data_IF_508957690082
#
_entry.id   IF_508957690082
#
_cell.length_a   1.000
_cell.length_b   1.000
_cell.length_c   1.000
_cell.angle_alpha   90.00
_cell.angle_beta   90.00
_cell.angle_gamma   90.00
#
_symmetry.space_group_name_H-M   'P 1'
#
loop_
_entity.id
_entity.type
_entity.pdbx_description
1 polymer ?
#
# COMPACT_ATOMS: atom_id res chain seq x y z
N UNK A 1 9.38 -19.10 17.72
CA UNK A 1 9.61 -17.38 17.51
C UNK A 1 9.79 -17.93 16.41
N UNK A 2 9.00 -18.59 14.90
CA UNK A 2 9.46 -18.29 13.60
C UNK A 2 9.12 -16.85 13.07
N UNK A 3 10.42 -15.78 12.75
CA UNK A 3 10.45 -14.86 11.80
C UNK A 3 10.36 -15.64 10.41
N UNK A 4 9.55 -14.80 9.25
CA UNK A 4 9.62 -15.10 7.91
C UNK A 4 8.33 -15.65 8.04
N UNK A 5 7.72 -15.40 7.19
CA UNK A 5 7.81 -14.82 5.42
C UNK A 5 6.29 -14.20 4.84
N UNK A 6 6.25 -13.29 4.29
CA UNK A 6 5.59 -13.22 3.15
C UNK A 6 4.91 -13.69 2.52
N UNK A 7 3.33 -13.98 2.80
CA UNK A 7 1.98 -15.01 2.14
C UNK A 7 1.86 -14.09 0.77
N UNK A 8 2.56 -13.86 -0.14
CA UNK A 8 2.39 -13.98 -1.40
C UNK A 8 3.05 -14.40 -2.18
N UNK A 9 2.71 -15.80 -2.50
CA UNK A 9 3.17 -16.49 -2.79
C UNK A 9 3.93 -16.40 -4.56
N UNK A 10 5.35 -15.79 -4.79
CA UNK A 10 6.01 -15.54 -5.75
C UNK A 10 5.79 -15.70 -6.65
N UNK A 11 4.48 -16.37 -7.35
CA UNK A 11 4.26 -16.99 -8.45
C UNK A 11 2.74 -17.12 -8.84
N UNK A 12 2.32 -15.90 -8.54
CA UNK A 12 0.76 -15.51 -9.36
C UNK A 12 1.51 -14.94 -10.38
N UNK A 13 1.84 -15.36 -11.22
CA UNK A 13 2.20 -14.96 -12.51
C UNK A 13 0.94 -14.25 -13.59
N UNK A 14 -0.51 -14.43 -12.75
CA UNK A 14 -1.65 -13.87 -13.29
C UNK A 14 -1.21 -12.07 -13.17
N UNK A 15 -0.80 -11.52 -12.14
CA UNK A 15 -0.91 -9.99 -11.58
C UNK A 15 0.15 -9.11 -13.07
N UNK A 16 -0.42 -8.38 -13.45
CA UNK A 16 0.08 -7.54 -13.87
C UNK A 16 1.36 -6.73 -13.28
N UNK A 17 1.25 -6.52 -12.01
CA UNK A 17 1.82 -5.57 -11.17
C UNK A 17 2.17 -5.81 -10.09
N UNK A 18 2.72 -6.30 -8.69
CA UNK A 18 2.76 -6.76 -7.45
C UNK A 18 1.42 -5.50 -6.19
N UNK A 19 1.04 -6.25 -5.44
CA UNK A 19 -0.21 -5.26 -4.92
C UNK A 19 0.62 -4.70 -3.91
N UNK A 20 0.23 -3.73 -3.74
CA UNK A 20 0.31 -2.33 -2.79
C UNK A 20 -0.56 -2.16 -1.55
N UNK A 21 0.13 -1.94 -0.86
CA UNK A 21 -0.97 -1.99 0.73
C UNK A 21 -1.12 -0.31 0.80
N UNK A 22 -2.10 0.46 1.02
CA UNK A 22 -2.16 1.53 1.76
C UNK A 22 -3.05 1.74 2.98
N UNK A 23 -2.85 2.09 4.02
CA UNK A 23 -2.81 1.50 5.03
C UNK A 23 -2.75 3.01 6.49
N UNK A 24 -2.92 3.27 7.39
CA UNK A 24 -2.64 4.43 8.39
C UNK A 24 -1.23 3.77 8.54
N UNK A 25 0.03 4.83 8.64
CA UNK A 25 1.01 4.32 9.49
C UNK A 25 0.82 3.59 10.80
N UNK A 26 2.01 3.38 11.57
CA UNK A 26 2.22 2.38 12.34
C UNK A 26 2.29 4.02 14.10
N UNK A 27 1.58 4.59 13.99
CA UNK A 27 1.34 5.35 15.32
C UNK A 27 0.03 5.78 15.91
N UNK A 28 -0.04 6.27 16.92
CA UNK A 28 -1.82 6.86 17.50
C UNK A 28 -2.13 7.69 16.63
N UNK A 29 -3.64 7.29 16.10
CA UNK A 29 -4.37 8.64 15.88
C UNK A 29 -4.76 9.39 16.51
N UNK A 30 -4.38 10.86 16.23
CA UNK A 30 -4.61 12.04 16.79
C UNK A 30 -5.99 12.70 17.11
N UNK A 31 -6.18 13.48 17.89
CA UNK A 31 -7.36 14.14 18.23
C UNK A 31 -7.99 15.14 17.09
N UNK A 32 -7.02 16.02 16.51
CA UNK A 32 -7.32 16.82 16.04
C UNK A 32 -7.45 16.43 14.28
N UNK A 33 -8.39 16.71 14.34
CA UNK A 33 -9.42 16.00 12.50
C UNK A 33 -8.54 16.61 11.59
N UNK A 34 -7.52 18.09 11.35
CA UNK A 34 -7.06 17.69 9.95
C UNK A 34 -5.62 16.76 10.22
N UNK A 35 -5.25 16.20 11.37
CA UNK A 35 -3.90 15.24 11.75
C UNK A 35 -4.47 13.91 11.00
N UNK A 36 -5.53 13.86 11.65
CA UNK A 36 -6.44 12.09 11.56
C UNK A 36 -6.81 11.95 10.24
N UNK A 37 -7.66 13.23 9.25
CA UNK A 37 -7.55 13.33 7.74
C UNK A 37 -6.24 12.73 7.60
N UNK A 38 -5.16 13.44 7.37
CA UNK A 38 -3.54 12.73 7.08
C UNK A 38 -3.17 11.95 7.18
N UNK A 39 -3.93 11.07 8.19
CA UNK A 39 -2.84 9.46 8.53
C UNK A 39 -4.12 8.83 7.68
N UNK A 40 -5.54 9.18 7.88
CA UNK A 40 -6.38 7.87 7.17
C UNK A 40 -5.89 7.30 5.32
N UNK A 41 -6.18 6.65 4.89
CA UNK A 41 -6.59 6.42 3.56
C UNK A 41 -7.58 7.31 3.13
N UNK A 42 -7.21 7.89 1.89
CA UNK A 42 -8.15 8.46 1.14
C UNK A 42 -7.84 8.39 -0.39
N UNK A 43 -8.92 8.86 -1.08
CA UNK A 43 -8.79 9.07 -2.37
C UNK A 43 -7.44 9.20 -3.21
N UNK A 44 -7.47 10.65 -2.98
CA UNK A 44 -5.68 11.14 -3.24
C UNK A 44 -4.82 9.87 -3.19
N UNK A 45 -4.89 9.34 -2.17
CA UNK A 45 -4.16 8.33 -1.77
C UNK A 45 -4.11 7.17 -2.76
N UNK A 46 -5.11 6.61 -2.65
CA UNK A 46 -5.59 5.76 -3.30
C UNK A 46 -5.35 5.88 -5.26
N UNK A 47 -5.40 7.04 -5.86
CA UNK A 47 -5.56 7.44 -7.14
C UNK A 47 -3.79 7.51 -7.02
N UNK A 48 -3.02 8.18 -6.43
CA UNK A 48 -1.44 8.14 -6.66
C UNK A 48 -0.69 6.77 -6.61
N UNK A 49 -1.22 5.77 -5.57
CA UNK A 49 -0.89 4.45 -5.40
C UNK A 49 -1.50 3.96 -6.85
N UNK A 50 -2.58 3.96 -7.44
CA UNK A 50 -2.22 3.14 -8.80
C UNK A 50 -1.82 3.69 -9.94
N UNK A 51 -1.54 4.88 -9.73
CA UNK A 51 -0.90 5.91 -10.37
C UNK A 51 0.61 4.94 -10.70
N UNK A 52 1.19 4.93 -9.45
CA UNK A 52 2.27 4.31 -9.65
C UNK A 52 2.44 3.44 -9.41
N UNK A 53 1.44 2.48 -9.40
CA UNK A 53 1.46 0.48 -9.53
C UNK A 53 1.46 0.33 -11.12
N UNK A 54 0.84 1.40 -11.86
CA UNK A 54 0.81 0.88 -12.90
C UNK A 54 1.66 1.87 -13.97
N UNK A 55 2.39 2.94 -13.65
CA UNK A 55 3.36 3.39 -13.80
C UNK A 55 4.80 2.41 -13.89
N UNK A 56 4.75 1.69 -12.83
CA UNK A 56 6.06 0.79 -12.83
C UNK A 56 6.64 0.19 -13.93
N UNK A 57 7.51 0.25 -14.71
CA UNK A 57 7.79 -0.64 -15.94
C UNK A 57 7.86 -2.38 -15.04
N UNK A 58 6.61 -3.04 -15.73
CA UNK A 58 6.79 -4.54 -15.73
C UNK A 58 8.44 -4.26 -16.05
N UNK A 59 9.09 -4.87 -15.53
CA UNK A 59 10.77 -5.34 -15.47
C UNK A 59 10.44 -6.86 -16.51
N UNK A 60 11.43 -6.55 -17.37
CA UNK A 60 11.30 -7.69 -18.75
C UNK A 60 12.26 -8.88 -18.27
#
# INVERSE_FOLDING_TARGET
MRTTETSCHPTDSTLKAAPVRISHPDVPIPFARNLEDALLPNADKIEAAITKMMELPNGG
#
